data_IF_137123743454
#
_entry.id   IF_137123743454
#
_cell.length_a   1.000
_cell.length_b   1.000
_cell.length_c   1.000
_cell.angle_alpha   90.00
_cell.angle_beta   90.00
_cell.angle_gamma   90.00
#
_symmetry.space_group_name_H-M   'P 1'
#
loop_
_entity.id
_entity.type
_entity.pdbx_description
1 polymer ?
#
# COMPACT_ATOMS: atom_id res chain seq x y z
N UNK A 1 7.96 5.75 18.20
CA UNK A 1 7.86 5.21 16.74
C UNK A 1 8.62 5.01 15.50
N UNK A 2 10.11 4.61 15.15
CA UNK A 2 10.45 5.19 13.99
C UNK A 2 9.80 4.02 12.83
N UNK A 3 8.94 4.80 11.63
CA UNK A 3 8.27 3.83 10.74
C UNK A 3 9.41 4.33 9.80
N UNK A 4 9.94 3.25 8.88
CA UNK A 4 10.30 2.95 7.55
C UNK A 4 9.97 3.65 6.31
N UNK A 5 10.55 4.41 5.35
CA UNK A 5 9.66 4.81 4.17
C UNK A 5 10.11 4.51 3.01
N UNK A 6 8.59 4.01 2.39
CA UNK A 6 9.09 2.86 1.10
C UNK A 6 8.81 4.07 -0.16
N UNK A 7 9.65 4.02 -1.40
CA UNK A 7 9.69 4.71 -2.53
C UNK A 7 9.12 3.50 -3.28
N UNK A 8 7.97 4.16 -4.28
CA UNK A 8 7.58 3.70 -5.18
C UNK A 8 8.44 3.37 -6.37
N UNK A 9 8.93 4.63 -6.40
CA UNK A 9 10.02 4.98 -7.70
C UNK A 9 11.51 4.03 -7.64
N UNK A 10 11.94 3.88 -6.71
CA UNK A 10 12.84 3.40 -6.60
C UNK A 10 13.18 1.75 -6.35
N UNK A 11 11.70 1.83 -5.41
CA UNK A 11 11.36 0.31 -5.10
C UNK A 11 12.17 -0.15 -4.15
N UNK A 12 12.54 0.69 -3.19
CA UNK A 12 13.24 0.57 -2.24
C UNK A 12 12.85 1.01 -0.72
N UNK A 13 13.25 0.49 0.31
CA UNK A 13 13.29 1.52 1.50
C UNK A 13 14.88 3.07 1.41
N UNK A 14 13.89 3.56 1.85
CA UNK A 14 14.88 4.86 2.11
C UNK A 14 15.67 4.79 3.50
N UNK A 15 17.06 5.24 3.42
CA UNK A 15 17.75 5.32 4.61
C UNK A 15 17.18 5.88 5.97
N UNK A 16 16.42 6.98 6.03
CA UNK A 16 15.53 7.80 6.81
C UNK A 16 13.90 7.45 7.08
N UNK A 17 13.82 7.54 8.91
CA UNK A 17 12.49 6.82 9.06
C UNK A 17 11.62 8.28 9.09
N UNK A 18 10.36 7.78 9.42
CA UNK A 18 9.24 9.44 9.94
C UNK A 18 9.24 8.64 11.52
N UNK A 19 9.33 9.65 12.04
CA UNK A 19 8.99 9.36 13.81
C UNK A 19 7.59 9.94 13.81
N UNK A 20 7.06 8.84 14.48
CA UNK A 20 5.21 8.88 15.07
C UNK A 20 5.57 9.09 16.50
N UNK A 21 4.82 9.91 17.04
CA UNK A 21 4.69 10.13 18.10
C UNK A 21 3.19 10.74 18.65
N UNK A 22 2.87 10.23 19.79
CA UNK A 22 1.11 10.45 20.18
C UNK A 22 0.06 10.38 20.00
N UNK A 23 -0.10 9.26 18.96
CA UNK A 23 -1.07 9.64 17.98
C UNK A 23 -2.72 8.74 18.79
N UNK A 24 -3.57 9.13 19.25
CA UNK A 24 -4.72 8.56 19.62
C UNK A 24 -5.86 8.10 18.59
N UNK A 25 -5.41 7.78 17.49
CA UNK A 25 -5.62 6.79 16.60
C UNK A 25 -4.68 6.98 15.63
N UNK A 26 -4.77 5.73 15.44
CA UNK A 26 -3.79 5.00 14.36
C UNK A 26 -4.49 4.41 12.95
N UNK A 27 -4.39 4.99 12.14
CA UNK A 27 -4.89 4.00 10.69
C UNK A 27 -3.63 2.95 10.41
N UNK A 28 -3.83 1.95 10.23
CA UNK A 28 -2.87 1.00 9.66
C UNK A 28 -3.69 0.22 8.02
N UNK A 29 -2.95 0.39 7.18
CA UNK A 29 -3.64 -0.16 6.23
C UNK A 29 -2.50 -0.84 4.94
N UNK A 30 -2.73 -1.60 4.36
CA UNK A 30 -1.95 -2.40 3.28
C UNK A 30 -2.92 -3.85 2.79
N UNK A 31 -2.12 -4.12 1.93
CA UNK A 31 -2.47 -5.73 1.06
C UNK A 31 -2.53 -6.41 1.61
N UNK A 32 -1.65 -6.32 2.81
CA UNK A 32 -1.52 -7.93 3.87
C UNK A 32 -2.17 -7.55 5.50
N UNK A 33 -2.47 -6.42 5.52
CA UNK A 33 -2.91 -5.97 7.24
C UNK A 33 -3.77 -6.69 7.81
N UNK A 34 -4.00 -7.68 7.36
CA UNK A 34 -5.46 -8.95 7.72
C UNK A 34 -4.49 -10.23 7.84
N UNK A 35 -3.38 -10.52 7.01
CA UNK A 35 -2.67 -11.63 7.09
C UNK A 35 -2.14 -12.69 8.21
N UNK A 36 -1.77 -12.12 8.84
CA UNK A 36 -1.42 -12.30 10.35
C UNK A 36 -2.49 -12.09 11.54
N UNK A 37 -2.48 -12.88 12.43
CA UNK A 37 -3.40 -13.43 13.32
C UNK A 37 -2.96 -12.50 14.38
N UNK A 38 -2.18 -12.24 14.70
CA UNK A 38 -1.44 -11.61 15.79
C UNK A 38 -1.94 -9.84 15.64
N UNK A 39 -1.66 -9.75 14.44
CA UNK A 39 -1.69 -8.27 14.10
C UNK A 39 -3.56 -8.19 14.10
N UNK A 40 -4.52 -8.86 13.60
CA UNK A 40 -5.84 -8.95 13.82
C UNK A 40 -6.11 -8.56 15.20
N UNK A 41 -5.57 -9.15 15.78
CA UNK A 41 -5.95 -10.01 17.22
C UNK A 41 -5.51 -8.39 18.13
N UNK A 42 -4.86 -7.30 17.63
CA UNK A 42 -4.68 -5.87 18.11
C UNK A 42 -5.33 -4.90 17.54
N UNK A 43 -6.23 -5.38 16.18
CA UNK A 43 -6.97 -4.26 15.61
C UNK A 43 -8.52 -3.73 16.15
N UNK A 44 -9.29 -2.80 16.99
CA UNK A 44 -10.05 -2.29 17.34
C UNK A 44 -10.97 -2.08 16.13
N UNK A 45 -10.88 -2.04 15.36
CA UNK A 45 -11.49 -1.91 13.94
C UNK A 45 -11.06 -2.61 12.63
N UNK A 46 -12.24 -3.14 11.65
CA UNK A 46 -11.08 -3.89 10.67
C UNK A 46 -12.36 -3.42 9.31
N UNK A 47 -11.45 -2.55 8.52
CA UNK A 47 -12.73 -2.36 7.11
C UNK A 47 -11.31 -3.04 6.50
N UNK A 48 -12.26 -3.88 5.33
CA UNK A 48 -11.91 -4.43 4.22
C UNK A 48 -12.63 -4.06 2.64
N UNK A 49 -11.95 -3.83 1.73
CA UNK A 49 -12.21 -2.55 0.51
C UNK A 49 -12.25 -4.26 -0.71
N UNK A 50 -13.40 -4.34 -1.04
CA UNK A 50 -13.56 -5.32 -2.10
C UNK A 50 -14.02 -4.50 -3.01
N UNK A 51 -13.59 -4.72 -4.48
CA UNK A 51 -13.97 -3.87 -5.63
C UNK A 51 -13.14 -5.35 -6.80
N UNK A 52 -14.45 -4.78 -7.68
CA UNK A 52 -13.81 -5.97 -9.32
C UNK A 52 -12.89 -5.77 -9.56
N UNK A 53 -12.22 -6.56 -10.26
CA UNK A 53 -10.71 -6.96 -10.76
C UNK A 53 -10.67 -5.84 -12.01
N UNK A 54 -11.34 -5.18 -12.76
CA UNK A 54 -11.55 -4.71 -13.83
C UNK A 54 -10.77 -2.68 -13.14
N UNK A 55 -12.41 -2.31 -12.05
CA UNK A 55 -12.19 -1.49 -11.95
C UNK A 55 -10.84 -0.97 -10.99
N UNK A 56 -9.83 -2.05 -10.57
CA UNK A 56 -8.63 -1.91 -9.22
C UNK A 56 -7.99 -1.95 -10.40
N UNK A 57 -7.82 -2.39 -11.84
CA UNK A 57 -7.23 -2.50 -12.98
C UNK A 57 -6.69 -1.11 -13.19
N UNK A 58 -8.12 -0.66 -13.97
CA UNK A 58 -8.35 0.84 -13.87
C UNK A 58 -7.44 1.99 -13.34
N UNK A 59 -7.62 2.18 -11.79
CA UNK A 59 -7.21 2.72 -10.93
C UNK A 59 -6.03 2.86 -10.61
N UNK A 60 -5.20 1.26 -11.28
CA UNK A 60 -3.64 1.29 -10.68
C UNK A 60 -2.98 1.86 -11.86
N UNK A 61 -4.02 1.61 -13.17
CA UNK A 61 -2.93 2.10 -14.62
C UNK A 61 -3.13 3.74 -14.46
N UNK A 62 -4.08 4.21 -14.21
CA UNK A 62 -4.28 5.84 -13.93
C UNK A 62 -3.36 6.39 -12.75
N UNK A 63 -2.97 5.44 -11.66
CA UNK A 63 -2.09 6.23 -10.53
C UNK A 63 -0.88 5.67 -10.95
N UNK A 64 -0.34 4.74 -11.30
CA UNK A 64 0.29 4.15 -11.78
C UNK A 64 1.44 4.88 -12.90
N UNK A 65 0.75 5.37 -13.61
CA UNK A 65 1.02 5.92 -14.98
C UNK A 65 0.99 7.43 -15.10
N UNK A 66 0.06 8.43 -14.23
CA UNK A 66 -0.23 9.65 -13.73
C UNK A 66 0.99 9.72 -12.41
N UNK A 67 1.16 9.36 -11.51
CA UNK A 67 1.49 9.62 -10.20
C UNK A 67 3.22 9.01 -10.14
N UNK A 68 3.54 7.64 -10.85
CA UNK A 68 4.71 7.52 -10.60
C UNK A 68 5.19 7.37 -12.05
N UNK A 69 5.07 7.55 -13.33
CA UNK A 69 5.74 7.81 -14.07
C UNK A 69 6.11 6.69 -15.27
N UNK A 70 5.10 5.27 -14.18
CA UNK A 70 5.48 4.17 -15.38
C UNK A 70 4.82 3.33 -16.45
N UNK A 71 5.16 2.64 -17.63
CA UNK A 71 4.90 2.75 -18.64
C UNK A 71 3.45 1.57 -18.26
N UNK A 72 2.77 1.74 -19.79
CA UNK A 72 1.55 0.81 -19.42
C UNK A 72 2.06 -0.91 -19.71
N UNK A 73 2.43 -0.72 -20.15
CA UNK A 73 3.35 -2.75 -20.54
C UNK A 73 3.74 -3.55 -19.67
N UNK A 74 4.57 -2.53 -18.82
CA UNK A 74 5.27 -2.66 -17.07
C UNK A 74 3.53 -2.52 -16.53
N UNK A 75 3.00 -2.12 -16.23
CA UNK A 75 2.10 -2.39 -15.13
C UNK A 75 0.80 -3.44 -15.54
N UNK A 76 0.82 -3.29 -17.12
CA UNK A 76 -0.24 -4.84 -17.51
C UNK A 76 0.26 -6.33 -17.10
N UNK A 77 1.65 -6.30 -17.62
CA UNK A 77 2.40 -7.27 -17.14
C UNK A 77 2.70 -7.75 -15.89
N UNK A 78 2.88 -6.52 -14.94
CA UNK A 78 2.81 -7.28 -13.85
C UNK A 78 1.76 -7.27 -13.00
N UNK A 79 0.18 -7.07 -13.78
CA UNK A 79 -1.27 -7.30 -13.20
C UNK A 79 -1.31 -8.72 -13.44
N UNK A 80 -0.62 -9.44 -14.73
CA UNK A 80 -1.59 -10.48 -15.04
C UNK A 80 -0.26 -11.69 -14.88
N UNK A 81 0.49 -11.56 -14.73
CA UNK A 81 1.43 -12.56 -13.79
C UNK A 81 0.90 -13.27 -12.47
#
# INVERSE_FOLDING_TARGET
>A
VEIPLYNFTTHSREPYTKILYGANVVIFEGIMSFFRKDIRDILDMKIFVDTDADIRLARRLERDIAERGRDIEGVIQQYTR
#
